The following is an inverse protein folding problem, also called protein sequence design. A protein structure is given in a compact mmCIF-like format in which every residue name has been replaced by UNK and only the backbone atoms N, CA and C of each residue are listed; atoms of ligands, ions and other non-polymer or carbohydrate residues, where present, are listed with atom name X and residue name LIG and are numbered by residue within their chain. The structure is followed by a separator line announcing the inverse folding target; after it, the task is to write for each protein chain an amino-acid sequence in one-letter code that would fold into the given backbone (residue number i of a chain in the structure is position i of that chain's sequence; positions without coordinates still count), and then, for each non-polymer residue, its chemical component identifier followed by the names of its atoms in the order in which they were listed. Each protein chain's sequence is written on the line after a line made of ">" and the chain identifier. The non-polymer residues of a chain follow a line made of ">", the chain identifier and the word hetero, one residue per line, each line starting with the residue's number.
data_IF_130083432679
#
_entry.id   IF_130083432679
#
_cell.length_a   1.000
_cell.length_b   1.000
_cell.length_c   1.000
_cell.angle_alpha   90.00
_cell.angle_beta   90.00
_cell.angle_gamma   90.00
#
_symmetry.space_group_name_H-M   'P 1'
#
loop_
_entity.id
_entity.type
_entity.pdbx_description
1 polymer ?
#
# COMPACT_ATOMS: atom_id res chain seq x y z
N UNK A 1 85.66 37.80 -38.33
CA UNK A 1 84.27 37.32 -39.03
C UNK A 1 84.03 36.12 -39.00
N UNK A 2 83.05 36.01 -37.76
CA UNK A 2 82.10 34.54 -38.80
C UNK A 2 81.23 34.59 -37.31
N UNK A 3 79.99 34.61 -37.27
CA UNK A 3 78.79 34.66 -36.67
C UNK A 3 78.67 34.41 -35.32
N UNK A 4 77.76 35.19 -34.20
CA UNK A 4 76.93 34.35 -33.24
C UNK A 4 75.55 33.74 -33.66
N UNK A 5 74.96 32.79 -33.16
CA UNK A 5 74.02 32.39 -33.15
C UNK A 5 73.56 31.94 -31.86
N UNK A 6 72.72 32.32 -30.96
CA UNK A 6 71.93 32.06 -30.03
C UNK A 6 70.52 31.33 -30.20
N UNK A 7 71.11 29.88 -30.02
CA UNK A 7 69.67 28.94 -30.23
C UNK A 7 68.77 29.43 -28.69
N UNK A 8 67.67 29.86 -28.63
CA UNK A 8 66.47 30.25 -28.09
C UNK A 8 66.04 28.96 -27.67
N UNK A 9 65.99 27.72 -26.74
CA UNK A 9 64.65 26.79 -26.79
C UNK A 9 63.73 27.43 -25.59
N UNK A 10 62.55 27.18 -26.17
CA UNK A 10 61.39 27.78 -25.26
C UNK A 10 60.68 26.76 -24.93
N UNK A 11 60.78 26.15 -23.30
CA UNK A 11 60.32 25.40 -23.37
C UNK A 11 59.03 25.49 -22.74
N UNK A 12 58.05 24.93 -23.94
CA UNK A 12 56.16 24.94 -23.19
C UNK A 12 55.81 23.90 -22.80
N UNK A 13 56.02 24.62 -21.39
CA UNK A 13 55.00 23.52 -19.86
C UNK A 13 53.87 23.73 -20.11
N UNK A 14 53.63 22.68 -20.65
CA UNK A 14 51.88 22.02 -20.45
C UNK A 14 51.25 22.06 -19.52
N UNK A 15 51.03 23.02 -18.50
CA UNK A 15 50.10 22.84 -17.39
C UNK A 15 48.91 22.12 -17.37
N UNK A 16 48.73 20.40 -17.38
CA UNK A 16 47.72 20.06 -17.51
C UNK A 16 46.77 20.06 -16.22
N UNK A 17 45.90 21.50 -16.27
CA UNK A 17 44.85 21.40 -14.96
C UNK A 17 43.74 20.25 -15.32
N UNK A 18 44.15 18.97 -14.54
CA UNK A 18 42.81 18.45 -14.32
C UNK A 18 41.97 18.90 -13.38
N UNK A 19 40.94 19.36 -14.25
CA UNK A 19 39.52 19.25 -14.06
C UNK A 19 38.81 18.32 -13.12
N UNK A 20 39.39 18.04 -12.05
CA UNK A 20 38.54 16.72 -11.26
C UNK A 20 36.86 17.54 -10.89
N UNK A 21 36.21 17.17 -11.83
CA UNK A 21 34.61 17.62 -11.57
C UNK A 21 34.49 16.53 -10.36
N UNK A 22 33.75 17.33 -9.17
CA UNK A 22 33.69 16.77 -8.26
C UNK A 22 32.05 16.46 -8.55
N UNK A 23 32.10 14.79 -8.97
CA UNK A 23 30.36 14.29 -8.67
C UNK A 23 30.18 14.59 -7.31
N UNK A 24 29.25 15.64 -7.58
CA UNK A 24 28.05 15.68 -6.83
C UNK A 24 27.19 14.82 -5.95
N UNK A 25 27.32 13.68 -5.46
CA UNK A 25 26.54 12.24 -5.50
C UNK A 25 25.15 13.04 -4.71
N UNK A 26 24.16 12.93 -5.75
CA UNK A 26 22.68 12.98 -5.44
C UNK A 26 22.64 12.23 -4.14
N UNK A 27 21.75 12.71 -3.38
CA UNK A 27 21.04 12.17 -1.93
C UNK A 27 19.58 12.47 -2.16
N UNK A 28 18.93 11.60 -1.46
CA UNK A 28 17.46 11.76 -1.56
C UNK A 28 17.16 11.46 0.06
N UNK A 29 15.87 12.22 0.20
CA UNK A 29 15.16 12.10 1.54
C UNK A 29 14.23 11.16 1.99
N UNK A 30 14.50 10.13 2.61
CA UNK A 30 13.18 9.45 2.98
C UNK A 30 12.56 8.97 4.01
N UNK A 31 11.57 8.52 4.73
CA UNK A 31 11.31 8.76 5.82
C UNK A 31 10.54 7.17 6.84
N UNK A 32 11.24 7.33 7.68
CA UNK A 32 10.17 6.25 8.61
C UNK A 32 9.96 6.23 9.68
N UNK A 33 8.81 5.89 10.06
CA UNK A 33 8.10 5.81 11.55
C UNK A 33 7.25 4.81 12.30
N UNK A 34 6.72 5.00 12.91
CA UNK A 34 6.07 3.66 13.65
C UNK A 34 6.80 2.86 14.77
N UNK A 35 6.35 1.51 14.88
CA UNK A 35 7.37 0.60 15.99
C UNK A 35 8.73 0.27 15.86
N UNK A 36 9.66 1.49 15.34
CA UNK A 36 10.75 1.65 14.80
C UNK A 36 12.09 1.93 15.68
N UNK A 37 13.54 0.94 15.76
CA UNK A 37 14.30 1.86 16.78
C UNK A 37 14.65 3.11 16.12
N UNK A 38 14.82 3.74 14.97
CA UNK A 38 14.94 4.89 15.00
C UNK A 38 14.45 5.53 13.99
N UNK A 39 13.25 5.93 14.51
CA UNK A 39 12.23 6.84 13.41
C UNK A 39 12.97 8.62 13.18
N UNK A 40 12.39 8.63 12.02
CA UNK A 40 12.96 10.27 11.42
C UNK A 40 13.05 10.29 9.81
N UNK A 41 13.87 11.20 9.66
CA UNK A 41 14.27 11.20 8.23
C UNK A 41 15.60 10.95 7.59
N UNK A 42 15.52 10.35 6.82
CA UNK A 42 16.94 9.13 6.52
C UNK A 42 17.81 9.98 5.00
N UNK A 43 18.72 10.77 4.74
CA UNK A 43 19.67 10.89 3.72
C UNK A 43 20.53 9.65 3.30
N UNK A 44 20.11 9.29 2.04
CA UNK A 44 20.08 8.55 1.29
C UNK A 44 20.99 8.79 0.11
N UNK A 45 22.02 7.64 -0.44
CA UNK A 45 22.81 8.29 -1.70
C UNK A 45 21.06 7.37 -2.93
N UNK A 46 21.35 8.49 -3.92
CA UNK A 46 20.54 8.61 -5.16
C UNK A 46 20.44 6.71 -5.58
N UNK A 47 19.71 6.11 -5.64
CA UNK A 47 19.57 4.78 -6.10
C UNK A 47 19.39 3.61 -4.67
N UNK A 48 19.85 4.24 -3.69
CA UNK A 48 19.55 3.13 -2.42
C UNK A 48 17.60 2.71 -2.42
N UNK A 49 18.04 1.78 -1.90
CA UNK A 49 16.70 0.44 -1.58
C UNK A 49 15.95 0.38 -0.15
N UNK A 50 14.99 0.02 0.00
CA UNK A 50 14.48 -0.50 1.25
C UNK A 50 14.84 -0.89 1.64
N UNK A 51 15.86 -2.01 1.75
CA UNK A 51 16.77 -2.84 2.29
C UNK A 51 17.82 -1.74 3.14
N UNK A 52 18.28 -1.19 2.93
CA UNK A 52 19.54 -0.27 3.77
C UNK A 52 18.61 1.09 4.02
N UNK A 53 17.93 1.01 3.56
CA UNK A 53 17.15 2.16 4.88
C UNK A 53 16.54 1.38 5.94
N UNK A 54 15.88 -0.59 6.06
CA UNK A 54 15.90 -1.13 7.04
C UNK A 54 16.71 -1.64 7.89
N UNK A 55 17.91 -1.84 7.41
CA UNK A 55 19.07 -2.11 8.03
C UNK A 55 19.74 -0.80 9.02
N UNK A 56 19.51 0.58 8.90
CA UNK A 56 19.45 1.29 10.08
C UNK A 56 18.10 1.74 10.82
N UNK A 57 17.17 1.38 10.06
CA UNK A 57 16.22 2.05 11.06
C UNK A 57 15.38 0.57 11.66
N UNK A 58 15.81 -0.20 11.67
CA UNK A 58 15.64 -1.76 12.10
C UNK A 58 13.85 -1.62 12.72
N UNK A 59 12.77 -2.77 12.29
CA UNK A 59 11.51 -3.02 12.96
C UNK A 59 11.86 -2.69 14.28
N UNK A 60 10.90 -2.59 15.12
CA UNK A 60 11.56 -2.85 16.42
C UNK A 60 10.65 -4.71 16.77
N UNK A 61 10.45 -5.10 17.63
CA UNK A 61 9.95 -6.19 18.71
C UNK A 61 8.51 -6.02 18.82
N UNK A 62 7.82 -4.64 18.40
CA UNK A 62 6.43 -4.27 18.76
C UNK A 62 5.76 -3.95 17.05
N UNK A 63 6.77 -4.07 16.49
CA UNK A 63 6.94 -3.85 14.62
C UNK A 63 5.44 -5.26 13.89
N UNK A 64 4.58 -4.73 14.13
CA UNK A 64 3.51 -5.74 13.14
C UNK A 64 3.63 -5.42 11.95
N UNK A 65 5.17 -6.31 11.08
CA UNK A 65 5.81 -6.68 9.49
C UNK A 65 4.74 -6.84 8.85
N UNK A 66 3.37 -7.69 8.89
CA UNK A 66 2.65 -7.47 7.69
C UNK A 66 1.81 -6.23 7.34
N UNK A 67 1.55 -5.71 8.33
CA UNK A 67 1.04 -4.16 8.57
C UNK A 67 2.07 -2.92 7.62
N UNK A 68 3.03 -3.21 7.42
CA UNK A 68 3.74 -2.43 6.83
C UNK A 68 3.58 -2.11 6.06
N UNK A 69 3.96 -0.65 5.42
CA UNK A 69 3.52 0.34 4.56
C UNK A 69 4.01 1.28 3.75
N UNK A 70 4.41 0.92 2.29
CA UNK A 70 5.88 2.01 1.88
C UNK A 70 4.75 3.04 1.10
N UNK A 71 5.39 4.29 1.20
CA UNK A 71 3.72 5.16 0.32
C UNK A 71 4.45 5.97 -0.15
N UNK A 72 4.24 6.04 -1.43
CA UNK A 72 5.09 6.49 -2.75
C UNK A 72 4.12 7.46 -3.50
N UNK A 73 4.53 8.97 -3.86
CA UNK A 73 3.50 10.24 -3.84
C UNK A 73 3.43 9.80 -5.54
N UNK A 74 4.08 9.17 -6.38
CA UNK A 74 3.98 8.85 -7.51
C UNK A 74 3.03 7.94 -7.81
N UNK A 75 2.57 6.91 -7.17
CA UNK A 75 1.74 6.03 -6.88
C UNK A 75 0.33 6.59 -6.25
N UNK A 76 0.57 7.71 -5.98
CA UNK A 76 -0.62 8.47 -4.97
C UNK A 76 -2.02 8.65 -6.26
N UNK A 77 -1.60 9.41 -7.31
CA UNK A 77 -2.18 9.57 -8.75
C UNK A 77 -3.61 8.32 -9.03
N UNK A 78 -2.54 6.84 -9.14
CA UNK A 78 -3.76 5.93 -9.87
C UNK A 78 -4.67 5.68 -8.62
N UNK A 79 -4.02 5.90 -7.36
CA UNK A 79 -5.24 5.77 -6.24
C UNK A 79 -6.16 7.07 -6.21
N UNK A 80 -6.10 7.89 -6.40
CA UNK A 80 -6.88 9.06 -6.57
C UNK A 80 -7.75 8.90 -7.16
N UNK A 81 -7.62 8.09 -8.85
CA UNK A 81 -8.43 8.02 -9.95
C UNK A 81 -9.35 7.08 -9.84
N UNK A 82 -8.39 6.11 -8.77
CA UNK A 82 -9.51 5.17 -8.01
C UNK A 82 -10.17 5.03 -7.24
N UNK A 83 -9.97 6.16 -6.79
CA UNK A 83 -10.96 6.47 -5.31
C UNK A 83 -11.97 7.41 -6.09
N UNK A 84 -11.66 7.98 -7.06
CA UNK A 84 -12.77 8.73 -7.93
C UNK A 84 -13.77 8.35 -8.77
N UNK A 85 -13.05 6.98 -9.25
CA UNK A 85 -14.22 6.14 -10.35
C UNK A 85 -15.44 4.88 -9.04
N UNK A 86 -14.68 5.13 -8.03
CA UNK A 86 -15.67 4.46 -7.30
C UNK A 86 -16.68 5.68 -6.54
N UNK A 87 -16.02 6.81 -6.12
CA UNK A 87 -16.97 7.59 -5.76
C UNK A 87 -17.97 8.53 -6.83
N UNK A 88 -17.75 8.06 -7.67
CA UNK A 88 -19.08 7.88 -9.05
C UNK A 88 -19.90 7.01 -8.79
N UNK A 89 -19.61 6.05 -8.85
CA UNK A 89 -20.70 4.57 -8.72
C UNK A 89 -21.05 5.03 -7.81
N UNK A 90 -20.17 5.31 -6.55
CA UNK A 90 -21.52 5.08 -5.36
C UNK A 90 -22.39 6.64 -5.16
N UNK A 91 -22.53 7.71 -6.16
CA UNK A 91 -23.44 8.50 -6.25
C UNK A 91 -24.26 8.05 -6.96
N UNK A 92 -24.01 7.20 -8.27
CA UNK A 92 -25.32 6.24 -9.01
C UNK A 92 -25.94 5.54 -8.22
N UNK A 93 -25.39 4.65 -7.16
CA UNK A 93 -26.16 4.00 -6.68
C UNK A 93 -27.12 3.95 -5.27
N UNK A 94 -26.68 5.71 -5.06
CA UNK A 94 -27.81 6.17 -4.05
C UNK A 94 -29.02 6.68 -4.67
N UNK A 95 -29.32 6.47 -6.36
CA UNK A 95 -30.70 6.40 -6.67
C UNK A 95 -31.02 5.28 -7.26
N UNK A 96 -30.47 3.92 -6.50
CA UNK A 96 -30.73 2.82 -6.94
C UNK A 96 -32.32 2.10 -6.26
N UNK A 97 -33.12 1.95 -7.77
CA UNK A 97 -34.60 1.41 -7.20
C UNK A 97 -34.61 0.46 -5.65
N UNK A 98 -34.04 -0.38 -5.21
CA UNK A 98 -33.68 -0.97 -4.08
C UNK A 98 -33.17 0.01 -2.69
N UNK A 99 -33.78 0.04 -1.83
CA UNK A 99 -33.39 1.26 -0.65
C UNK A 99 -32.41 0.74 -0.19
N UNK A 100 -32.20 -0.73 -0.03
CA UNK A 100 -31.21 -1.48 1.01
C UNK A 100 -29.69 -1.26 0.54
N UNK A 101 -29.76 -0.86 -0.77
CA UNK A 101 -28.61 -0.71 -1.94
C UNK A 101 -28.26 0.81 -1.47
N UNK A 102 -29.09 1.81 -2.53
CA UNK A 102 -28.72 3.12 -2.00
C UNK A 102 -28.43 3.31 -0.53
N UNK A 103 -29.10 2.27 0.75
CA UNK A 103 -28.01 2.90 1.99
C UNK A 103 -26.58 2.49 2.00
N UNK A 104 -26.71 1.65 1.89
CA UNK A 104 -25.50 0.59 1.61
C UNK A 104 -24.16 1.69 0.85
N UNK A 105 -24.44 1.92 -0.34
CA UNK A 105 -23.62 3.06 -1.28
C UNK A 105 -23.87 4.11 -0.35
N UNK A 106 -24.66 4.79 0.47
CA UNK A 106 -24.34 6.31 1.09
C UNK A 106 -23.20 5.91 2.69
N UNK A 107 -23.48 4.74 2.90
CA UNK A 107 -22.65 4.24 3.95
C UNK A 107 -20.96 4.34 3.66
N UNK A 108 -20.71 3.68 2.13
CA UNK A 108 -19.41 3.73 1.96
C UNK A 108 -18.99 4.71 0.95
N UNK A 109 -20.06 5.99 0.65
CA UNK A 109 -19.40 7.15 0.41
C UNK A 109 -19.11 7.65 1.12
N UNK A 110 -19.45 8.19 3.00
CA UNK A 110 -18.82 8.33 3.95
C UNK A 110 -17.67 7.96 4.45
N UNK A 111 -17.58 6.39 3.80
CA UNK A 111 -16.63 5.75 4.61
C UNK A 111 -14.99 6.32 3.67
N UNK A 112 -15.53 6.33 2.06
CA UNK A 112 -14.54 7.18 0.97
C UNK A 112 -13.96 8.55 0.98
N UNK A 113 -15.21 9.25 1.31
CA UNK A 113 -14.96 10.63 1.90
C UNK A 113 -14.16 10.93 3.10
N UNK A 114 -13.90 9.88 4.22
CA UNK A 114 -13.11 10.43 5.30
C UNK A 114 -11.91 9.45 4.96
N UNK A 115 -11.01 9.03 3.79
CA UNK A 115 -9.98 8.71 3.36
C UNK A 115 -9.23 8.81 2.32
N UNK A 116 -8.13 9.57 2.27
CA UNK A 116 -7.29 9.81 1.13
C UNK A 116 -6.80 9.05 0.60
N UNK A 117 -6.43 9.37 -1.11
CA UNK A 117 -5.22 8.33 -1.46
C UNK A 117 -4.60 8.61 -0.78
N UNK A 118 -3.20 7.54 -0.44
CA UNK A 118 -2.15 7.40 0.22
C UNK A 118 -0.93 7.28 -0.56
N UNK A 119 -0.97 6.69 -1.62
CA UNK A 119 -0.12 6.08 -2.40
C UNK A 119 1.05 4.87 -1.89
N UNK A 120 -0.09 4.14 -1.04
CA UNK A 120 0.50 2.94 -0.57
C UNK A 120 0.52 1.73 -1.22
N UNK A 121 1.84 1.57 -1.53
CA UNK A 121 2.37 0.27 -2.46
C UNK A 121 2.39 -1.29 -1.21
N UNK A 122 2.02 -2.21 -2.02
CA UNK A 122 2.44 -3.56 -1.32
C UNK A 122 3.94 -3.48 -1.18
N UNK A 123 4.29 -4.51 -0.58
CA UNK A 123 6.20 -4.78 -0.26
C UNK A 123 6.27 -5.97 0.26
N UNK A 124 7.00 -6.34 -0.90
CA UNK A 124 7.13 -8.33 -0.93
C UNK A 124 7.02 -8.79 -0.26
N UNK A 125 8.54 -7.84 0.91
CA UNK A 125 8.92 -8.70 2.05
C UNK A 125 9.33 -7.54 2.97
N UNK A 126 9.46 -7.84 3.98
CA UNK A 126 10.25 -6.75 5.40
C UNK A 126 11.24 -7.82 5.56
N UNK A 127 11.69 -8.58 4.81
CA UNK A 127 13.32 -9.20 5.53
C UNK A 127 14.33 -8.58 5.08
N UNK A 128 14.85 -7.85 5.36
CA UNK A 128 16.22 -7.49 4.98
C UNK A 128 17.12 -8.43 4.22
N UNK A 129 17.44 -9.49 5.02
CA UNK A 129 17.84 -10.48 4.18
C UNK A 129 17.61 -11.17 2.44
N UNK A 130 16.61 -11.35 2.89
CA UNK A 130 15.85 -11.63 1.77
C UNK A 130 16.07 -10.87 0.57
N UNK A 131 15.14 -9.30 0.90
CA UNK A 131 15.77 -8.24 0.32
C UNK A 131 16.85 -8.36 -0.67
N UNK A 132 18.40 -8.66 0.44
CA UNK A 132 19.89 -8.00 -0.18
C UNK A 132 19.97 -9.30 -1.27
N UNK A 133 19.32 -10.53 -1.48
CA UNK A 133 19.05 -11.92 -1.91
C UNK A 133 18.63 -11.75 -3.57
N UNK A 134 17.33 -10.93 -3.17
CA UNK A 134 16.12 -11.25 -4.26
C UNK A 134 15.90 -9.65 -4.52
N UNK A 135 16.57 -9.01 -5.65
CA UNK A 135 16.87 -7.56 -6.04
C UNK A 135 15.34 -6.85 -6.35
N UNK A 136 14.25 -8.23 -6.67
CA UNK A 136 13.05 -7.51 -7.54
C UNK A 136 12.11 -7.49 -5.94
N UNK A 137 12.38 -7.70 -4.87
CA UNK A 137 12.12 -8.02 -3.73
C UNK A 137 12.22 -6.74 -2.87
N UNK A 138 12.97 -6.12 -2.99
CA UNK A 138 14.24 -4.78 -2.64
C UNK A 138 14.01 -3.58 -3.75
N UNK A 139 12.60 -3.09 -3.56
CA UNK A 139 12.40 -1.84 -4.11
C UNK A 139 13.55 0.04 -3.85
N UNK A 140 13.81 0.07 -5.65
CA UNK A 140 14.34 1.41 -5.03
C UNK A 140 13.63 2.48 -4.33
N UNK A 141 14.53 3.24 -4.05
CA UNK A 141 13.29 4.35 -2.77
C UNK A 141 13.19 5.33 -3.99
N UNK A 142 12.36 6.39 -3.76
CA UNK A 142 12.32 7.32 -4.43
C UNK A 142 12.02 8.68 -3.32
N UNK A 143 12.58 9.97 -3.33
CA UNK A 143 12.72 10.87 -3.20
C UNK A 143 10.98 11.36 -2.29
N UNK A 144 11.35 11.03 -1.23
CA UNK A 144 9.48 11.20 -0.37
C UNK A 144 9.12 10.20 -0.21
N UNK A 145 9.73 9.11 -0.06
CA UNK A 145 9.20 7.48 0.15
C UNK A 145 8.58 7.79 1.90
N UNK A 146 7.93 7.38 2.03
CA UNK A 146 7.94 6.70 3.69
C UNK A 146 7.51 5.46 3.69
N UNK A 147 7.69 4.49 5.06
CA UNK A 147 7.84 3.80 5.67
C UNK A 147 7.47 3.95 6.53
N UNK A 148 6.02 2.93 6.91
CA UNK A 148 5.07 3.04 8.17
C UNK A 148 5.59 1.12 8.82
N UNK A 149 5.25 1.56 9.89
CA UNK A 149 5.38 0.41 11.02
C UNK A 149 4.56 0.22 12.24
N UNK A 150 3.32 -0.21 11.84
CA UNK A 150 2.19 -0.23 13.01
C UNK A 150 2.58 -1.34 14.00
N UNK A 151 2.01 -0.94 15.21
CA UNK A 151 1.77 -1.72 16.31
C UNK A 151 1.13 -2.99 15.82
N UNK A 152 0.65 -4.06 16.32
CA UNK A 152 0.16 -5.41 16.02
C UNK A 152 -1.37 -5.26 16.78
N UNK A 153 -2.68 -4.75 15.70
CA UNK A 153 -4.13 -5.06 15.80
C UNK A 153 -4.20 -6.12 16.94
N UNK A 154 -5.14 -6.17 17.58
CA UNK A 154 -5.98 -7.06 18.13
C UNK A 154 -7.65 -7.23 17.75
N UNK A 155 -7.94 -6.67 16.46
CA UNK A 155 -9.28 -7.34 16.19
C UNK A 155 -9.06 -6.82 14.85
N UNK A 156 -10.30 -7.20 14.39
CA UNK A 156 -10.24 -7.54 12.27
C UNK A 156 -11.63 -6.87 12.15
N UNK A 157 -12.02 -6.09 11.14
CA UNK A 157 -13.37 -4.99 10.85
C UNK A 157 -13.69 -5.87 9.50
N UNK A 158 -15.04 -6.16 9.75
CA UNK A 158 -15.94 -6.71 8.55
C UNK A 158 -16.85 -5.58 8.29
N UNK A 159 -16.63 -4.85 7.17
CA UNK A 159 -17.45 -3.67 6.18
C UNK A 159 -18.58 -4.08 5.28
N UNK A 160 -18.62 -3.10 4.38
CA UNK A 160 -19.41 -3.70 2.88
C UNK A 160 -21.07 -3.60 3.14
N UNK A 161 -21.70 -4.29 2.49
CA UNK A 161 -22.80 -4.57 2.47
C UNK A 161 -23.20 -5.34 3.97
N UNK A 162 -23.01 -4.93 4.90
CA UNK A 162 -23.72 -5.23 6.47
C UNK A 162 -24.52 -3.81 7.02
N UNK A 163 -25.30 -3.87 8.58
CA UNK A 163 -25.97 -3.10 8.67
C UNK A 163 -24.73 -1.60 9.08
N UNK A 164 -23.75 -2.54 9.49
CA UNK A 164 -23.20 -1.31 10.11
C UNK A 164 -21.63 -1.94 9.91
N UNK A 165 -20.01 -1.14 10.19
CA UNK A 165 -19.16 -1.79 10.51
C UNK A 165 -18.64 -2.41 11.29
N UNK A 166 -18.05 -3.50 11.60
CA UNK A 166 -18.49 -4.55 13.01
C UNK A 166 -17.04 -5.08 12.78
N UNK A 167 -16.18 -4.60 13.76
CA UNK A 167 -14.78 -4.79 14.70
C UNK A 167 -15.14 -5.90 15.39
N UNK A 168 -13.92 -7.06 15.39
CA UNK A 168 -14.61 -8.69 16.01
C UNK A 168 -12.87 -8.56 16.57
N UNK A 169 -13.01 -9.42 17.68
CA UNK A 169 -11.52 -9.45 18.37
C UNK A 169 -10.95 -10.93 17.18
N UNK A 170 -9.80 -10.73 17.17
CA UNK A 170 -8.92 -11.38 16.36
C UNK A 170 -8.52 -13.11 16.71
N UNK A 171 -8.85 -13.85 16.60
CA UNK A 171 -9.16 -15.04 16.57
C UNK A 171 -7.81 -15.72 15.75
N UNK A 172 -7.01 -16.79 16.04
CA UNK A 172 -6.15 -17.50 14.77
C UNK A 172 -6.89 -18.42 14.38
N UNK A 173 -6.23 -18.68 13.08
CA UNK A 173 -7.16 -19.70 11.76
C UNK A 173 -8.57 -19.43 12.08
N UNK A 174 -9.39 -18.43 12.37
CA UNK A 174 -10.43 -18.22 12.44
C UNK A 174 -10.80 -17.72 11.24
N UNK A 175 -12.22 -18.20 10.57
CA UNK A 175 -12.32 -18.54 8.69
C UNK A 175 -13.13 -16.64 8.90
N UNK A 176 -12.63 -16.49 7.68
CA UNK A 176 -13.42 -15.14 7.29
C UNK A 176 -15.24 -15.20 7.25
N UNK A 177 -15.47 -16.45 7.01
CA UNK A 177 -17.05 -16.96 7.12
C UNK A 177 -17.73 -16.96 8.32
N UNK A 178 -16.49 -17.40 9.13
CA UNK A 178 -17.28 -17.40 10.95
C UNK A 178 -17.24 -16.34 11.49
N UNK A 179 -15.97 -15.59 11.07
CA UNK A 179 -16.75 -14.02 11.49
C UNK A 179 -17.38 -13.23 11.04
N UNK A 180 -18.39 -13.77 9.82
CA UNK A 180 -19.45 -13.07 8.95
C UNK A 180 -20.39 -13.13 9.63
N UNK A 181 -20.33 -14.16 10.25
CA UNK A 181 -21.46 -14.52 11.02
C UNK A 181 -21.97 -14.06 12.20
N UNK A 182 -20.69 -13.25 12.70
CA UNK A 182 -20.92 -12.81 13.82
C UNK A 182 -21.37 -11.17 13.94
N UNK A 183 -21.52 -10.91 12.34
CA UNK A 183 -21.94 -9.45 12.29
C UNK A 183 -23.32 -9.11 11.39
N UNK A 184 -24.08 -7.87 11.60
CA UNK A 184 -25.68 -8.56 10.87
C UNK A 184 -25.16 -7.86 9.16
N UNK A 185 -25.81 -9.23 8.24
CA UNK A 185 -25.71 -8.86 7.15
C UNK A 185 -27.28 -7.92 6.37
N UNK A 186 -26.56 -6.93 5.39
CA UNK A 186 -27.67 -7.05 4.63
C UNK A 186 -28.50 -7.24 3.38
N UNK A 187 -29.64 -7.02 2.86
CA UNK A 187 -30.50 -7.83 1.57
C UNK A 187 -29.74 -7.45 0.50
N UNK A 188 -28.70 -6.29 0.84
CA UNK A 188 -27.63 -5.64 -0.55
C UNK A 188 -26.54 -6.76 -0.88
N UNK A 189 -26.04 -7.41 0.65
CA UNK A 189 -25.13 -8.26 -0.08
C UNK A 189 -24.62 -9.41 -0.79
N UNK A 190 -23.80 -9.52 -1.50
CA UNK A 190 -23.57 -10.95 -2.18
C UNK A 190 -23.68 -12.40 -1.32
N UNK A 191 -24.78 -12.96 -1.89
CA UNK A 191 -24.94 -14.15 -1.00
C UNK A 191 -23.87 -15.32 -1.03
N UNK A 192 -22.94 -15.08 -2.10
CA UNK A 192 -21.94 -16.16 -3.16
C UNK A 192 -20.41 -15.73 -2.72
N UNK A 193 -20.39 -14.45 -2.52
CA UNK A 193 -18.46 -13.93 -2.41
C UNK A 193 -18.56 -12.97 -1.50
N UNK A 194 -17.29 -13.09 -0.79
CA UNK A 194 -16.67 -11.89 -0.14
C UNK A 194 -15.00 -11.67 -0.15
N UNK A 195 -14.81 -10.45 0.37
CA UNK A 195 -13.64 -10.27 0.40
C UNK A 195 -12.58 -10.19 1.14
N UNK A 196 -11.60 -11.04 1.85
CA UNK A 196 -10.48 -10.87 2.76
C UNK A 196 -9.21 -10.28 1.99
N UNK A 197 -8.86 -9.11 2.81
CA UNK A 197 -7.98 -8.16 2.68
C UNK A 197 -6.90 -8.07 3.79
N UNK A 198 -5.77 -8.78 3.63
CA UNK A 198 -4.93 -8.63 4.32
C UNK A 198 -4.01 -7.01 4.73
N UNK A 199 -3.28 -7.20 5.88
CA UNK A 199 -2.72 -5.84 5.96
C UNK A 199 -1.83 -5.30 5.08
N UNK A 200 -0.96 -6.38 4.49
CA UNK A 200 0.03 -6.98 3.38
C UNK A 200 -0.54 -6.16 2.30
N UNK A 201 -1.73 -5.72 2.22
CA UNK A 201 -2.42 -5.35 0.89
C UNK A 201 -2.39 -6.45 -0.16
N UNK A 202 -2.36 -7.76 0.48
CA UNK A 202 -3.37 -8.92 -0.35
C UNK A 202 -4.49 -9.05 -0.33
N UNK A 203 -5.48 -9.03 -1.28
CA UNK A 203 -7.28 -9.18 -1.59
C UNK A 203 -6.63 -10.42 -2.29
N UNK A 204 -7.84 -11.31 -1.38
CA UNK A 204 -8.55 -12.51 -2.26
C UNK A 204 -10.28 -12.55 -2.19
N UNK A 205 -10.91 -13.08 -3.23
CA UNK A 205 -12.22 -13.06 -3.61
C UNK A 205 -12.12 -14.32 -3.19
N UNK A 206 -12.94 -14.77 -2.07
CA UNK A 206 -13.78 -16.35 -1.82
C UNK A 206 -15.32 -16.28 -2.17
N UNK A 207 -15.37 -17.53 -2.35
CA UNK A 207 -16.70 -17.95 -2.42
C UNK A 207 -17.30 -18.54 -1.12
N UNK A 208 -18.52 -18.36 -0.56
CA UNK A 208 -19.12 -18.40 0.77
C UNK A 208 -20.37 -19.51 0.09
N UNK A 209 -20.86 -19.53 -0.86
CA UNK A 209 -21.75 -20.39 -1.10
C UNK A 209 -21.61 -21.58 -1.45
N UNK A 210 -22.57 -22.56 -1.27
CA UNK A 210 -22.45 -23.90 -1.23
C UNK A 210 -22.19 -24.40 -2.61
N UNK A 211 -22.24 -23.75 -3.81
CA UNK A 211 -21.80 -24.02 -4.88
C UNK A 211 -20.34 -23.57 -5.40
N UNK A 212 -19.96 -22.54 -4.53
CA UNK A 212 -18.51 -22.22 -5.35
C UNK A 212 -17.78 -22.00 -3.71
N UNK A 213 -17.92 -22.67 -2.62
CA UNK A 213 -17.47 -22.43 -1.54
C UNK A 213 -16.15 -23.01 -1.85
N UNK A 214 -15.79 -21.67 -0.84
CA UNK A 214 -13.50 -21.87 -0.97
C UNK A 214 -13.21 -22.54 0.67
N UNK A 215 -11.73 -22.78 0.16
CA UNK A 215 -10.93 -23.66 1.32
C UNK A 215 -11.37 -22.56 2.63
N UNK A 216 -11.19 -23.00 3.87
CA UNK A 216 -11.21 -21.72 4.90
C UNK A 216 -10.18 -20.87 4.51
N UNK A 217 -10.53 -19.16 4.39
CA UNK A 217 -10.09 -18.80 4.40
C UNK A 217 -9.49 -17.79 6.34
N UNK A 218 -7.88 -17.35 6.34
CA UNK A 218 -7.66 -17.12 7.50
C UNK A 218 -7.49 -15.80 7.65
N UNK A 219 -8.13 -14.91 8.34
CA UNK A 219 -7.71 -12.91 8.35
C UNK A 219 -6.89 -12.86 9.90
N UNK A 220 -5.40 -12.04 9.21
CA UNK A 220 -4.22 -11.78 9.91
C UNK A 220 -5.08 -10.64 10.82
N UNK A 221 -4.54 -10.38 11.94
CA UNK A 221 -4.90 -9.08 12.40
C UNK A 221 -4.24 -7.77 11.78
N UNK A 222 -5.59 -6.98 11.87
CA UNK A 222 -5.71 -5.72 11.14
C UNK A 222 -6.37 -5.78 9.74
N UNK A 223 -6.86 -6.91 9.38
CA UNK A 223 -7.68 -7.42 8.27
C UNK A 223 -8.73 -7.05 7.71
N UNK A 224 -9.29 -7.10 6.85
CA UNK A 224 -10.64 -6.60 6.50
C UNK A 224 -11.57 -7.60 5.94
N UNK A 225 -12.53 -7.44 6.47
CA UNK A 225 -13.57 -8.96 5.38
C UNK A 225 -14.55 -7.73 4.70
N UNK A 226 -14.72 -7.75 3.40
CA UNK A 226 -15.25 -6.43 2.92
C UNK A 226 -16.22 -7.38 2.26
N UNK A 227 -17.63 -7.33 3.10
CA UNK A 227 -19.19 -7.67 2.12
C UNK A 227 -19.01 -6.75 1.05
N UNK A 228 -19.41 -7.73 -0.28
CA UNK A 228 -19.99 -6.74 -1.43
C UNK A 228 -21.13 -6.50 -1.63
N UNK A 229 -21.79 -5.68 -2.63
CA UNK A 229 -22.58 -5.54 -3.04
C UNK A 229 -23.25 -6.46 -3.89
N UNK A 230 -24.65 -7.51 -4.06
CA UNK A 230 -25.00 -8.05 -4.78
C UNK A 230 -24.55 -7.90 -6.08
N UNK A 231 -23.95 -9.38 -6.98
CA UNK A 231 -22.99 -8.92 -7.96
C UNK A 231 -24.24 -8.85 -9.38
N UNK A 232 -25.34 -9.33 -9.55
CA UNK A 232 -26.14 -8.67 -10.60
C UNK A 232 -26.71 -7.47 -9.83
N UNK A 233 -26.30 -6.69 -8.89
CA UNK A 233 -27.00 -5.43 -9.21
C UNK A 233 -26.09 -4.41 -9.53
N UNK A 234 -24.65 -5.03 -9.48
CA UNK A 234 -23.67 -4.07 -9.52
C UNK A 234 -22.78 -4.21 -10.70
N UNK A 235 -23.25 -4.81 -11.15
CA UNK A 235 -22.63 -4.94 -12.88
C UNK A 235 -23.66 -4.50 -13.80
N UNK A 236 -24.70 -3.49 -13.54
CA UNK A 236 -25.80 -2.66 -14.32
C UNK A 236 -25.12 -1.12 -14.15
N UNK A 237 -23.97 -1.41 -13.08
CA UNK A 237 -23.53 0.65 -13.00
C UNK A 237 -22.05 -0.18 -13.50
N UNK A 238 -21.48 -0.75 -12.74
CA UNK A 238 -19.60 -1.15 -12.96
C UNK A 238 -19.46 -2.47 -12.60
N UNK A 239 -19.19 -3.68 -13.52
CA UNK A 239 -18.71 -4.93 -13.19
C UNK A 239 -17.66 -4.73 -11.92
N UNK A 240 -16.89 -3.72 -12.30
CA UNK A 240 -15.41 -3.73 -11.10
C UNK A 240 -15.59 -3.23 -10.19
N UNK A 241 -16.44 -2.44 -9.84
CA UNK A 241 -16.66 -1.83 -8.63
C UNK A 241 -16.50 -2.80 -7.07
N UNK A 242 -16.92 -3.59 -6.99
CA UNK A 242 -16.60 -4.68 -5.57
C UNK A 242 -15.16 -4.84 -5.69
N UNK A 243 -14.44 -5.37 -6.81
CA UNK A 243 -12.96 -5.25 -6.85
C UNK A 243 -12.25 -3.91 -6.84
N UNK A 244 -12.54 -3.24 -7.29
CA UNK A 244 -11.80 -1.69 -7.07
C UNK A 244 -12.13 -1.04 -5.86
N UNK A 245 -13.33 -0.92 -4.91
CA UNK A 245 -13.67 -0.82 -3.51
C UNK A 245 -12.37 -1.81 -2.46
N UNK A 246 -12.24 -3.11 -3.13
CA UNK A 246 -11.35 -4.19 -2.21
C UNK A 246 -10.14 -3.51 -2.50
N UNK A 247 -9.45 -3.33 -3.51
CA UNK A 247 -8.23 -2.74 -3.41
C UNK A 247 -8.23 -1.63 -3.46
N UNK A 248 -9.30 -0.13 -3.06
CA UNK A 248 -9.23 0.59 -2.30
C UNK A 248 -8.99 0.61 -0.67
N UNK A 249 -9.73 -0.26 -0.62
CA UNK A 249 -9.38 -1.01 1.09
C UNK A 249 -8.23 -0.96 1.56
N UNK A 250 -7.74 -2.12 0.57
CA UNK A 250 -6.02 -2.42 0.64
C UNK A 250 -5.00 -1.45 0.72
N UNK A 251 -5.65 -0.20 0.57
CA UNK A 251 -4.05 1.08 0.19
C UNK A 251 -4.56 1.81 0.90
N UNK A 252 -5.42 1.19 2.38
CA UNK A 252 -5.25 1.82 3.29
C UNK A 252 -4.75 1.42 4.45
N UNK A 253 -3.40 2.28 5.14
CA UNK A 253 -2.39 1.73 6.09
C UNK A 253 -3.00 1.32 7.91
N UNK A 254 -2.96 0.34 8.44
CA UNK A 254 -3.13 0.17 9.80
C UNK A 254 -3.05 1.21 10.70
N UNK A 255 -3.87 2.31 10.87
CA UNK A 255 -4.27 3.22 12.24
C UNK A 255 -3.82 2.87 13.16
N UNK A 256 -3.00 3.19 14.34
CA UNK A 256 -2.93 3.04 15.45
C UNK A 256 -4.25 3.21 16.42
#
# INVERSE_FOLDING_TARGET
>A
MQLRFLALATGLVWSCTTWTAMAQSASLIARVDGQVHAPGDYTLATGARVSSLLATARPGTQAYLPGAALFREHDRLEQVRLRAGIEHDLIDLQDHKRPEIAKVAEQLLQWIDARDATGRVPLATTDVRLMQVQPMADPVLAPGDKLHFPPRPTTITVMGAVGAACELPHQPERDARDYLRDCSITKAADPSDLFVIQPDMVVQRIGIALWNRADPQTVAPGGVIYVPLREREINKVDPSFNTDFAAFIATQALTP
#
